data_IF_924110730292
#
_entry.id   IF_924110730292
#
_cell.length_a   1.000
_cell.length_b   1.000
_cell.length_c   1.000
_cell.angle_alpha   90.00
_cell.angle_beta   90.00
_cell.angle_gamma   90.00
#
_symmetry.space_group_name_H-M   'P 1'
#
loop_
_entity.id
_entity.type
_entity.pdbx_description
1 polymer ?
#
# COMPACT_ATOMS: atom_id res chain seq x y z
N UNK A 1 -36.12 -12.39 0.68
CA UNK A 1 -35.82 -11.46 1.97
C UNK A 1 -34.28 -11.86 2.01
N UNK A 2 -34.24 -13.48 1.87
CA UNK A 2 -32.98 -13.72 1.43
C UNK A 2 -32.19 -13.35 0.58
N UNK A 3 -32.34 -12.75 -0.32
CA UNK A 3 -31.99 -11.76 -1.54
C UNK A 3 -30.82 -10.89 -1.53
N UNK A 4 -30.88 -10.05 -0.11
CA UNK A 4 -30.21 -8.61 0.06
C UNK A 4 -29.30 -9.21 0.54
N UNK A 5 -28.86 -10.22 1.35
CA UNK A 5 -27.48 -10.58 1.79
C UNK A 5 -26.57 -11.76 0.87
N UNK A 6 -27.27 -12.13 -0.25
CA UNK A 6 -26.93 -12.94 -1.26
C UNK A 6 -26.35 -12.07 -2.56
N UNK A 7 -26.63 -10.82 -2.79
CA UNK A 7 -26.80 -9.87 -3.43
C UNK A 7 -24.93 -9.26 -2.66
N UNK A 8 -25.39 -9.07 -1.71
CA UNK A 8 -24.15 -8.18 -0.90
C UNK A 8 -22.61 -8.72 -0.99
N UNK A 9 -22.84 -10.83 -1.08
CA UNK A 9 -21.89 -11.70 -0.80
C UNK A 9 -21.20 -11.72 -2.27
N UNK A 10 -22.16 -12.05 -3.20
CA UNK A 10 -22.00 -11.72 -4.86
C UNK A 10 -21.29 -10.37 -5.44
N UNK A 11 -22.19 -9.52 -5.46
CA UNK A 11 -21.23 -8.32 -5.09
C UNK A 11 -19.87 -7.95 -4.61
N UNK A 12 -19.02 -8.66 -3.49
CA UNK A 12 -18.09 -8.90 -3.25
C UNK A 12 -16.90 -9.38 -4.48
N UNK A 13 -17.99 -10.60 -4.56
CA UNK A 13 -17.15 -12.19 -5.38
C UNK A 13 -17.03 -11.26 -6.82
N UNK A 14 -17.82 -10.34 -7.49
CA UNK A 14 -17.74 -10.27 -8.66
C UNK A 14 -17.17 -8.64 -8.75
N UNK A 15 -16.33 -7.66 -7.53
CA UNK A 15 -15.35 -6.74 -7.59
C UNK A 15 -14.60 -6.87 -8.28
N UNK A 16 -14.49 -6.30 -9.37
CA UNK A 16 -12.82 -6.16 -10.14
C UNK A 16 -12.76 -5.30 -10.11
N UNK A 17 -10.73 -5.53 -9.24
CA UNK A 17 -10.02 -4.33 -9.71
C UNK A 17 -9.07 -4.77 -10.95
N UNK A 18 -9.20 -3.83 -11.45
CA UNK A 18 -8.34 -3.76 -12.88
C UNK A 18 -7.31 -2.56 -13.02
N UNK A 19 -5.93 -2.82 -13.24
CA UNK A 19 -5.23 -1.71 -13.56
C UNK A 19 -4.79 -1.42 -15.04
N UNK A 20 -4.84 0.05 -15.61
CA UNK A 20 -4.57 0.07 -16.88
C UNK A 20 -3.53 1.60 -17.02
N UNK A 21 -2.83 1.79 -17.90
CA UNK A 21 -2.52 2.85 -17.86
C UNK A 21 -2.69 3.96 -19.11
N UNK A 22 -2.88 5.34 -18.77
CA UNK A 22 -3.61 6.32 -19.70
C UNK A 22 -2.09 7.39 -19.94
N UNK A 23 -1.81 7.22 -20.48
CA UNK A 23 -0.35 8.85 -20.87
C UNK A 23 0.39 8.54 -19.92
N UNK A 24 1.08 7.27 -19.71
CA UNK A 24 2.13 7.03 -18.62
C UNK A 24 1.77 7.04 -17.11
N UNK A 25 0.42 7.37 -16.96
CA UNK A 25 0.10 7.11 -15.58
C UNK A 25 -0.89 5.81 -15.29
N UNK A 26 -1.03 5.54 -14.26
CA UNK A 26 -1.45 4.31 -13.84
C UNK A 26 -3.30 4.73 -13.38
N UNK A 27 -4.17 3.97 -13.59
CA UNK A 27 -5.45 3.97 -13.57
C UNK A 27 -5.85 2.93 -12.66
N UNK A 28 -6.64 3.31 -11.67
CA UNK A 28 -7.22 1.99 -10.63
C UNK A 28 -8.63 2.36 -11.38
N UNK A 29 -9.51 0.93 -11.90
CA UNK A 29 -10.87 0.63 -12.34
C UNK A 29 -11.07 -0.06 -11.07
N UNK A 30 -12.16 0.00 -10.84
CA UNK A 30 -13.63 -1.06 -9.91
C UNK A 30 -15.08 -1.01 -10.68
N UNK A 31 -15.11 -2.35 -11.37
CA UNK A 31 -16.33 -2.57 -11.69
C UNK A 31 -16.46 -1.75 -12.75
N UNK A 32 -15.63 -1.39 -13.77
CA UNK A 32 -15.48 -0.43 -14.76
C UNK A 32 -15.46 0.95 -14.67
N UNK A 33 -14.86 1.72 -13.45
CA UNK A 33 -15.14 2.55 -12.58
C UNK A 33 -13.50 3.21 -12.75
N UNK A 34 -13.26 4.34 -13.26
CA UNK A 34 -12.32 5.11 -12.66
C UNK A 34 -12.06 6.17 -11.15
N UNK A 35 -11.46 5.02 -10.40
CA UNK A 35 -11.35 5.45 -9.09
C UNK A 35 -10.49 6.03 -8.27
N UNK A 36 -9.34 6.61 -9.58
CA UNK A 36 -8.00 6.61 -9.12
C UNK A 36 -8.02 8.05 -8.64
N UNK A 37 -8.77 9.04 -8.67
CA UNK A 37 -8.55 10.63 -7.96
C UNK A 37 -9.26 10.27 -6.27
N UNK A 38 -9.78 9.20 -6.28
CA UNK A 38 -10.71 9.16 -5.06
C UNK A 38 -9.68 8.12 -3.99
N UNK A 39 -9.12 6.92 -4.66
CA UNK A 39 -8.36 6.06 -3.50
C UNK A 39 -6.94 6.98 -2.73
N UNK A 40 -6.66 8.09 -3.61
CA UNK A 40 -5.15 9.00 -2.31
C UNK A 40 -6.40 9.46 -1.25
N UNK A 41 -7.36 9.99 -1.30
CA UNK A 41 -7.66 10.54 -0.38
C UNK A 41 -8.04 10.20 0.90
N UNK A 42 -7.61 10.92 1.95
CA UNK A 42 -6.77 10.39 3.12
C UNK A 42 -8.80 9.74 3.97
N UNK A 43 -9.63 10.27 3.64
CA UNK A 43 -10.96 9.64 4.01
C UNK A 43 -10.99 8.14 4.05
N UNK A 44 -10.15 7.83 2.42
CA UNK A 44 -10.43 6.41 2.19
C UNK A 44 -8.94 5.67 2.34
N UNK A 45 -7.82 5.92 2.74
CA UNK A 45 -6.87 5.45 3.21
C UNK A 45 -6.96 5.30 4.83
N UNK A 46 -7.89 5.92 5.43
CA UNK A 46 -8.40 5.87 7.13
C UNK A 46 -9.71 4.53 7.17
N UNK A 47 -10.76 4.73 6.19
CA UNK A 47 -11.58 3.59 5.64
C UNK A 47 -11.06 2.11 5.61
N UNK A 48 -9.90 2.42 4.62
CA UNK A 48 -9.16 1.13 4.34
C UNK A 48 -8.25 0.48 6.13
N UNK A 49 -7.49 1.39 6.65
CA UNK A 49 -7.20 1.29 7.59
C UNK A 49 -7.79 0.46 8.77
N UNK A 50 -9.04 0.81 8.87
CA UNK A 50 -10.36 0.80 9.91
C UNK A 50 -10.83 -0.62 9.40
N UNK A 51 -11.16 -1.07 8.10
CA UNK A 51 -11.56 -2.02 7.63
C UNK A 51 -10.56 -3.16 7.50
N UNK A 52 -9.21 -3.14 7.15
CA UNK A 52 -8.59 -3.97 7.12
C UNK A 52 -8.14 -4.92 8.42
N UNK A 53 -8.77 -4.58 9.68
CA UNK A 53 -8.31 -5.31 11.09
C UNK A 53 -9.10 -6.22 11.09
N UNK A 54 -10.36 -6.60 10.31
CA UNK A 54 -11.65 -7.89 10.06
C UNK A 54 -10.86 -8.88 9.58
N UNK A 55 -10.32 -10.37 9.65
CA UNK A 55 -9.85 -11.31 9.08
C UNK A 55 -10.36 -11.67 7.68
N UNK A 56 -11.79 -11.93 7.93
CA UNK A 56 -12.65 -12.14 6.56
C UNK A 56 -12.03 -11.15 5.21
N UNK A 57 -12.16 -9.70 5.52
CA UNK A 57 -12.10 -9.17 4.43
C UNK A 57 -10.53 -8.99 4.33
N UNK A 58 -9.65 -9.15 5.06
CA UNK A 58 -7.98 -9.26 4.50
C UNK A 58 -7.82 -10.68 4.31
N UNK A 59 -8.66 -11.53 4.08
CA UNK A 59 -7.88 -12.93 3.72
C UNK A 59 -8.43 -12.49 2.44
N UNK A 60 -9.77 -12.13 2.19
CA UNK A 60 -10.51 -11.65 0.41
C UNK A 60 -9.58 -10.73 0.18
N UNK A 61 -9.01 -9.73 0.11
CA UNK A 61 -7.87 -8.78 -0.20
C UNK A 61 -6.72 -9.68 -0.53
N UNK A 62 -5.85 -10.50 0.54
CA UNK A 62 -5.12 -11.05 0.32
C UNK A 62 -5.27 -12.50 -1.10
N UNK A 63 -5.99 -12.67 -1.26
CA UNK A 63 -6.40 -13.86 -1.69
C UNK A 63 -6.62 -12.88 -4.00
N UNK A 64 -7.39 -11.60 -3.89
CA UNK A 64 -7.34 -11.25 -5.00
C UNK A 64 -6.10 -9.98 -5.44
N UNK A 65 -5.13 -9.85 -4.23
CA UNK A 65 -3.69 -9.32 -4.56
C UNK A 65 -3.13 -10.81 -5.45
N UNK A 66 -3.06 -11.84 -4.79
CA UNK A 66 -2.00 -12.76 -4.95
C UNK A 66 -3.08 -13.70 -6.79
N UNK A 67 -4.15 -13.52 -6.51
CA UNK A 67 -4.63 -13.70 -8.61
C UNK A 67 -4.36 -12.99 -9.12
N UNK A 68 -3.55 -11.38 -8.67
CA UNK A 68 -3.04 -10.42 -9.89
C UNK A 68 -2.30 -10.94 -10.05
N UNK A 69 -1.46 -11.23 -8.87
CA UNK A 69 0.21 -11.63 -8.87
C UNK A 69 0.54 -13.07 -9.94
N UNK A 70 -0.42 -13.90 -10.03
CA UNK A 70 -0.06 -15.23 -10.64
C UNK A 70 -0.36 -14.91 -12.21
N UNK A 71 -0.97 -13.53 -12.28
CA UNK A 71 -1.26 -13.77 -13.98
C UNK A 71 -0.40 -12.12 -14.35
N UNK A 72 0.31 -11.50 -13.93
CA UNK A 72 1.25 -10.72 -14.29
C UNK A 72 2.31 -10.18 -13.67
N UNK A 73 3.41 -9.73 -14.21
CA UNK A 73 4.42 -9.23 -13.02
C UNK A 73 4.23 -8.16 -12.64
N UNK A 74 4.35 -8.05 -11.39
CA UNK A 74 3.73 -6.64 -10.14
C UNK A 74 4.79 -6.26 -9.51
N UNK A 75 4.73 -5.51 -9.14
CA UNK A 75 5.25 -4.51 -8.23
C UNK A 75 3.67 -3.74 -6.87
N UNK A 76 4.29 -4.52 -5.88
CA UNK A 76 3.13 -4.53 -5.05
C UNK A 76 4.13 -3.73 -3.82
N UNK A 77 3.52 -2.65 -2.75
CA UNK A 77 3.65 -2.12 -1.90
C UNK A 77 3.13 -2.22 -0.96
N UNK A 78 3.08 -2.06 0.15
CA UNK A 78 2.06 -2.70 1.51
C UNK A 78 2.77 -2.66 2.67
N UNK A 79 2.29 -3.39 3.56
CA UNK A 79 2.87 -3.11 4.92
C UNK A 79 3.26 -4.93 5.53
N UNK A 80 2.75 -5.63 4.41
CA UNK A 80 2.98 -7.39 5.19
C UNK A 80 2.97 -7.74 3.36
N UNK A 81 3.28 -7.43 2.61
CA UNK A 81 3.30 -7.86 1.10
C UNK A 81 4.53 -8.89 1.14
N UNK A 82 5.75 -8.99 1.72
CA UNK A 82 6.76 -9.63 1.58
C UNK A 82 6.69 -10.88 2.52
N UNK A 83 5.54 -10.70 3.48
CA UNK A 83 5.54 -11.72 4.61
C UNK A 83 4.30 -12.69 4.87
N UNK A 84 3.08 -11.95 4.21
CA UNK A 84 1.75 -12.53 3.94
C UNK A 84 0.96 -12.56 2.63
N UNK A 85 1.16 -11.70 1.34
CA UNK A 85 0.16 -11.94 0.44
C UNK A 85 1.49 -12.52 -0.81
N UNK A 86 2.84 -11.94 -0.63
CA UNK A 86 3.66 -12.63 -1.77
C UNK A 86 4.96 -13.22 -0.87
N UNK A 87 4.98 -14.07 -0.08
CA UNK A 87 6.11 -14.64 0.71
C UNK A 87 7.37 -15.14 -0.02
N UNK A 88 6.56 -15.66 -1.14
CA UNK A 88 7.91 -16.31 -2.51
C UNK A 88 8.25 -15.49 -3.29
N UNK A 89 7.88 -14.19 -3.02
CA UNK A 89 8.16 -13.03 -4.41
C UNK A 89 10.14 -13.09 -4.24
N UNK A 90 10.39 -12.81 -6.02
CA UNK A 90 11.74 -12.94 -6.51
C UNK A 90 12.67 -12.02 -5.49
N UNK A 91 12.01 -10.35 -5.28
CA UNK A 91 12.87 -9.90 -5.01
C UNK A 91 12.00 -9.02 -3.77
N UNK A 92 12.28 -8.83 -2.29
CA UNK A 92 11.55 -8.11 -1.28
C UNK A 92 12.46 -7.11 -0.72
N UNK A 93 11.95 -6.07 -0.58
CA UNK A 93 12.79 -4.72 -0.57
C UNK A 93 11.69 -4.00 1.12
N UNK A 94 12.13 -3.96 1.89
CA UNK A 94 12.05 -3.40 3.30
C UNK A 94 12.05 -2.21 2.95
N UNK A 95 11.28 -1.05 2.80
CA UNK A 95 11.89 0.25 2.37
C UNK A 95 11.20 1.32 3.55
N UNK A 96 12.03 1.85 4.04
CA UNK A 96 12.27 2.92 5.63
C UNK A 96 12.69 4.06 5.04
N UNK A 97 12.43 4.68 6.57
CA UNK A 97 13.56 6.26 6.28
C UNK A 97 12.61 6.94 7.69
N UNK A 98 13.58 7.54 8.45
CA UNK A 98 12.99 8.23 9.51
C UNK A 98 11.64 8.98 9.81
N UNK A 99 10.69 8.83 10.61
CA UNK A 99 9.97 9.62 10.87
C UNK A 99 9.84 11.15 10.94
N UNK A 100 11.03 11.63 11.16
CA UNK A 100 11.12 13.06 10.38
C UNK A 100 11.41 13.50 8.91
N UNK A 101 11.74 12.10 8.43
CA UNK A 101 12.04 12.71 6.78
C UNK A 101 10.81 12.20 6.05
N UNK A 102 10.28 11.40 6.68
CA UNK A 102 8.71 11.05 6.10
C UNK A 102 8.00 12.27 6.08
N UNK A 103 7.74 12.95 8.00
CA UNK A 103 7.38 13.65 8.11
C UNK A 103 7.77 15.06 7.18
N UNK A 104 8.17 15.22 7.07
CA UNK A 104 9.06 16.20 5.83
C UNK A 104 8.52 16.22 4.51
N UNK A 105 8.62 14.83 3.66
CA UNK A 105 8.33 14.81 2.52
C UNK A 105 6.89 15.07 2.62
N UNK A 106 5.96 14.99 3.36
CA UNK A 106 4.63 14.97 3.79
C UNK A 106 4.56 16.14 3.70
N UNK A 107 5.18 16.98 4.44
CA UNK A 107 4.54 18.49 4.70
C UNK A 107 4.83 19.09 3.60
N UNK A 108 5.73 18.87 2.69
CA UNK A 108 6.23 19.39 1.27
C UNK A 108 5.40 19.49 -0.03
N UNK A 109 4.96 18.20 0.39
CA UNK A 109 3.71 17.90 -0.71
C UNK A 109 2.20 18.69 -0.38
N UNK A 110 1.80 18.56 0.67
CA UNK A 110 0.59 18.94 1.39
C UNK A 110 0.80 20.94 1.22
N UNK A 111 1.72 21.42 1.18
CA UNK A 111 2.52 22.92 1.17
C UNK A 111 2.36 23.14 -0.23
N UNK A 112 2.88 21.90 -1.10
CA UNK A 112 2.55 22.67 -2.74
C UNK A 112 1.29 22.22 -3.02
N UNK A 113 0.68 21.61 -2.58
CA UNK A 113 -1.05 22.06 -3.06
C UNK A 113 -1.92 22.92 -2.37
N UNK A 114 -0.98 23.95 -1.40
CA UNK A 114 -1.61 24.85 -0.65
C UNK A 114 -2.64 24.73 0.40
N UNK A 115 -2.12 23.16 1.33
CA UNK A 115 -2.77 22.93 2.62
C UNK A 115 -2.04 23.55 3.45
N UNK A 116 -3.07 23.87 4.71
CA UNK A 116 -2.21 24.40 5.76
C UNK A 116 -1.84 23.23 6.98
N UNK A 117 -0.48 22.93 6.73
CA UNK A 117 -0.18 21.77 7.96
C UNK A 117 0.47 21.98 8.79
N UNK A 118 0.78 21.27 10.08
CA UNK A 118 1.89 21.17 10.90
C UNK A 118 2.89 20.12 10.81
N UNK A 119 4.17 20.47 10.62
CA UNK A 119 4.79 19.02 10.54
C UNK A 119 5.03 18.17 12.07
N UNK A 120 4.81 18.74 13.07
CA UNK A 120 5.07 18.06 14.07
C UNK A 120 3.57 17.32 14.21
N UNK A 121 2.25 17.83 13.57
CA UNK A 121 1.49 16.86 13.81
C UNK A 121 1.59 15.64 12.88
N UNK A 122 2.17 16.27 11.90
CA UNK A 122 2.43 15.12 10.26
C UNK A 122 3.05 13.60 11.41
N UNK A 123 4.22 14.11 11.85
CA UNK A 123 5.62 13.34 12.10
C UNK A 123 4.66 12.44 13.69
N UNK A 124 4.22 13.17 14.61
CA UNK A 124 2.94 12.13 15.67
C UNK A 124 2.24 11.31 15.27
N UNK A 125 1.27 11.89 13.70
CA UNK A 125 0.84 10.70 13.32
C UNK A 125 1.16 9.78 12.40
N UNK A 126 2.59 9.56 12.12
CA UNK A 126 3.39 8.99 11.32
C UNK A 126 3.31 8.03 12.33
N UNK A 127 4.16 8.42 14.01
CA UNK A 127 4.86 7.43 14.53
C UNK A 127 3.65 6.96 14.90
N UNK A 128 2.52 6.98 15.58
CA UNK A 128 1.20 6.46 15.64
C UNK A 128 0.43 5.53 14.91
N UNK A 129 0.74 5.31 13.63
CA UNK A 129 0.68 4.75 12.77
C UNK A 129 1.85 3.22 12.56
N UNK A 130 2.87 3.86 12.78
CA UNK A 130 3.87 2.78 12.42
C UNK A 130 3.65 1.68 13.41
N UNK A 131 2.91 2.35 14.95
CA UNK A 131 3.43 1.73 16.16
C UNK A 131 2.02 0.68 15.95
N UNK A 132 0.63 1.46 15.36
CA UNK A 132 -0.35 -0.08 14.75
C UNK A 132 0.07 -0.67 14.25
N UNK A 133 0.93 -0.59 12.96
CA UNK A 133 1.03 -1.33 12.04
C UNK A 133 1.96 -2.56 12.61
N UNK A 134 2.77 -1.96 13.24
CA UNK A 134 3.75 -3.05 13.94
C UNK A 134 3.28 -3.94 15.07
N UNK A 135 2.16 -3.39 15.39
CA UNK A 135 1.68 -4.01 17.13
C UNK A 135 0.24 -4.72 16.90
N UNK A 136 -0.19 -4.45 15.58
CA UNK A 136 -1.67 -5.55 15.02
C UNK A 136 -1.46 -7.08 15.77
N UNK A 137 -2.32 -7.15 15.64
CA UNK A 137 -2.50 -8.97 15.67
C UNK A 137 -2.33 -9.62 14.41
N UNK A 138 -3.03 -8.80 13.65
CA UNK A 138 -3.16 -9.23 11.58
C UNK A 138 -1.90 -9.27 11.49
N UNK A 139 -1.12 -9.54 10.24
CA UNK A 139 -0.03 -9.56 9.51
C UNK A 139 0.71 -7.89 10.06
N UNK A 140 1.53 -7.64 11.11
CA UNK A 140 2.15 -6.47 11.46
C UNK A 140 3.39 -6.41 10.55
N UNK A 141 3.33 -5.04 10.77
CA UNK A 141 4.23 -4.64 9.58
C UNK A 141 5.53 -5.19 10.72
N UNK A 142 6.05 -6.29 9.57
CA UNK A 142 7.92 -6.54 9.77
C UNK A 142 8.49 -7.02 8.51
N UNK A 143 9.45 -6.89 8.15
CA UNK A 143 11.00 -7.37 7.53
C UNK A 143 10.81 -8.90 7.64
N UNK A 144 10.80 -9.06 6.35
CA UNK A 144 10.70 -10.85 5.89
C UNK A 144 12.25 -10.91 5.93
N UNK A 145 12.45 -11.76 6.28
CA UNK A 145 13.90 -12.84 6.45
C UNK A 145 14.55 -12.48 5.64
N UNK A 146 14.67 -12.45 4.32
CA UNK A 146 14.95 -12.35 3.10
C UNK A 146 14.68 -11.15 1.91
N UNK A 147 14.32 -10.17 3.18
CA UNK A 147 14.00 -8.87 2.64
C UNK A 147 15.55 -7.85 2.76
N UNK A 148 15.65 -7.44 2.10
CA UNK A 148 16.75 -6.18 1.53
C UNK A 148 16.02 -4.93 2.31
N UNK A 149 16.47 -4.87 3.51
CA UNK A 149 16.69 -3.33 4.00
C UNK A 149 16.88 -2.24 3.61
N UNK A 150 15.92 -1.35 2.50
CA UNK A 150 16.84 -0.30 2.12
C UNK A 150 16.13 1.12 2.85
N UNK A 151 17.23 1.87 3.58
CA UNK A 151 17.23 2.91 4.36
C UNK A 151 16.76 4.12 3.31
N UNK A 152 15.69 4.71 3.19
CA UNK A 152 15.63 5.91 2.51
C UNK A 152 16.07 7.62 2.91
N UNK A 153 16.48 7.51 3.69
CA UNK A 153 16.04 9.17 4.58
C UNK A 153 17.43 10.01 4.10
N UNK A 154 18.27 9.51 3.66
CA UNK A 154 19.28 10.54 3.06
C UNK A 154 18.99 10.07 1.70
N UNK A 155 18.42 9.92 0.73
CA UNK A 155 17.93 9.58 -0.83
C UNK A 155 17.27 10.08 -1.18
N UNK A 156 17.75 10.27 -2.53
CA UNK A 156 16.23 11.24 -3.25
C UNK A 156 15.45 10.06 -4.02
N UNK A 157 14.26 10.56 -4.61
CA UNK A 157 13.56 9.58 -5.28
C UNK A 157 14.43 9.09 -6.56
N UNK A 158 14.76 9.23 -7.32
CA UNK A 158 15.51 9.06 -8.36
C UNK A 158 17.08 7.87 -7.99
N UNK A 159 17.49 8.36 -6.73
CA UNK A 159 18.82 7.08 -6.00
C UNK A 159 17.95 5.71 -5.39
N UNK A 160 16.29 5.84 -4.88
CA UNK A 160 15.72 5.42 -4.46
C UNK A 160 15.18 4.02 -5.42
N UNK A 161 14.82 4.73 -6.54
CA UNK A 161 14.20 3.80 -8.06
C UNK A 161 15.47 3.10 -8.86
N UNK A 162 16.66 3.87 -8.38
CA UNK A 162 17.86 3.48 -9.44
C UNK A 162 18.71 2.20 -8.67
N UNK A 163 18.31 2.07 -7.13
CA UNK A 163 18.65 0.87 -6.42
C UNK A 163 17.83 -0.50 -6.09
N UNK A 164 16.45 0.40 -5.93
CA UNK A 164 15.59 -1.05 -6.24
C UNK A 164 16.34 -1.63 -7.64
N UNK A 165 16.06 -0.91 -8.72
CA UNK A 165 16.13 -1.29 -10.62
C UNK A 165 17.53 -2.57 -10.08
N UNK A 166 18.66 -1.95 -9.18
CA UNK A 166 19.67 -2.78 -9.37
C UNK A 166 19.79 -3.92 -8.52
N UNK A 167 18.34 -3.94 -7.32
CA UNK A 167 18.32 -5.30 -6.96
C UNK A 167 17.49 -6.40 -7.06
N UNK A 168 16.19 -5.25 -8.72
CA UNK A 168 16.04 -6.87 -9.40
C UNK A 168 16.66 -7.17 -10.17
N UNK A 169 17.39 -6.42 -10.59
CA UNK A 169 18.65 -7.29 -11.61
C UNK A 169 19.93 -8.38 -11.42
N UNK A 170 20.11 -8.14 -9.67
CA UNK A 170 20.95 -8.73 -8.67
C UNK A 170 20.15 -10.13 -8.97
N UNK A 171 18.91 -10.13 -8.54
CA UNK A 171 18.04 -11.35 -8.47
C UNK A 171 17.51 -12.45 -9.40
#
# INVERSE_FOLDING_TARGET
EMTSSLVGSEMCIRDRVSISYENGEQQVILNGENITGFIRQEAVGNMASATSVYPVVREKLVELQRQLAARENVVMDGRDIGTVVLPDANVKIFLTASSKVRAKRRFDELTAKGEKCDIDAIEKNIIERDHRDMTRETSPLKQADDAVLLDSSDMTIDEVVDRMKQLVKEA
#
